data_IF_963252320317
#
_entry.id   IF_963252320317
#
_cell.length_a   1.000
_cell.length_b   1.000
_cell.length_c   1.000
_cell.angle_alpha   90.00
_cell.angle_beta   90.00
_cell.angle_gamma   90.00
#
_symmetry.space_group_name_H-M   'P 1'
#
loop_
_entity.id
_entity.type
_entity.pdbx_description
1 polymer ?
#
# COMPACT_ATOMS: atom_id res chain seq x y z
N UNK A 1 -15.56 -5.92 -14.27
CA UNK A 1 -15.73 -7.08 -15.40
C UNK A 1 -16.18 -6.97 -16.54
N UNK A 2 -17.42 -6.65 -16.56
CA UNK A 2 -18.24 -6.59 -17.97
C UNK A 2 -17.64 -5.49 -19.10
N UNK A 3 -17.38 -4.59 -18.44
CA UNK A 3 -17.01 -3.40 -19.38
C UNK A 3 -15.68 -3.84 -19.75
N UNK A 4 -15.02 -5.15 -19.60
CA UNK A 4 -13.43 -5.31 -20.06
C UNK A 4 -13.69 -6.38 -20.67
N UNK A 5 -15.38 -7.18 -20.86
CA UNK A 5 -15.49 -8.35 -21.62
C UNK A 5 -15.77 -8.02 -23.32
N UNK A 6 -14.52 -8.04 -24.26
CA UNK A 6 -15.01 -7.99 -25.44
C UNK A 6 -13.52 -7.17 -25.82
N UNK A 7 -13.74 -6.17 -27.05
CA UNK A 7 -12.81 -4.91 -27.38
C UNK A 7 -12.16 -4.34 -26.07
N UNK A 8 -11.00 -4.55 -26.12
CA UNK A 8 -10.21 -3.69 -25.14
C UNK A 8 -9.89 -2.24 -25.58
N UNK A 9 -10.43 -1.51 -27.00
CA UNK A 9 -10.02 -0.06 -27.00
C UNK A 9 -10.72 0.77 -26.57
N UNK A 10 -10.13 1.60 -26.21
CA UNK A 10 -10.04 2.95 -25.31
C UNK A 10 -11.78 3.52 -25.54
N UNK A 11 -12.47 3.64 -26.71
CA UNK A 11 -13.21 3.94 -27.11
C UNK A 11 -14.05 3.37 -27.09
N UNK A 12 -14.43 1.67 -27.04
CA UNK A 12 -15.07 1.17 -26.63
C UNK A 12 -15.22 1.10 -25.00
N UNK A 13 -14.22 0.69 -24.51
CA UNK A 13 -14.19 1.04 -22.96
C UNK A 13 -14.62 2.20 -21.89
N UNK A 14 -14.49 3.34 -22.70
CA UNK A 14 -15.26 4.76 -22.45
C UNK A 14 -16.70 4.54 -22.70
N UNK A 15 -17.04 4.04 -23.84
CA UNK A 15 -18.33 3.79 -24.06
C UNK A 15 -19.37 3.10 -22.96
N UNK A 16 -18.43 2.04 -22.59
CA UNK A 16 -19.19 1.14 -21.33
C UNK A 16 -19.46 2.05 -20.33
N UNK A 17 -18.08 2.67 -19.97
CA UNK A 17 -18.03 3.58 -18.28
C UNK A 17 -19.15 4.52 -18.47
N UNK A 18 -18.95 5.69 -19.85
CA UNK A 18 -20.55 6.48 -19.56
C UNK A 18 -21.77 5.60 -19.34
N UNK A 19 -21.68 4.35 -19.85
CA UNK A 19 -23.36 3.43 -19.67
C UNK A 19 -23.77 3.01 -18.48
N UNK A 20 -22.02 2.52 -17.99
CA UNK A 20 -22.83 2.01 -16.34
C UNK A 20 -22.89 3.37 -15.73
N UNK A 21 -22.23 4.58 -15.64
CA UNK A 21 -22.06 5.83 -14.76
C UNK A 21 -22.52 6.71 -15.57
N UNK A 22 -24.00 6.93 -15.49
CA UNK A 22 -24.36 8.00 -16.57
C UNK A 22 -24.51 9.12 -15.69
N UNK A 23 -24.37 9.12 -14.45
CA UNK A 23 -24.14 10.35 -13.89
C UNK A 23 -22.95 10.98 -13.69
N UNK A 24 -21.66 10.15 -14.32
CA UNK A 24 -20.53 11.15 -14.49
C UNK A 24 -19.84 11.46 -16.05
N UNK A 25 -19.28 12.61 -15.80
CA UNK A 25 -18.51 13.03 -17.01
C UNK A 25 -17.24 12.60 -17.38
N UNK A 26 -17.34 12.12 -18.19
CA UNK A 26 -15.91 11.03 -18.86
C UNK A 26 -15.52 11.86 -19.99
N UNK A 27 -14.35 13.00 -19.73
CA UNK A 27 -13.72 13.84 -20.76
C UNK A 27 -12.58 13.40 -20.81
N UNK A 28 -11.60 13.72 -22.01
CA UNK A 28 -10.24 13.24 -22.56
C UNK A 28 -9.49 14.53 -21.67
N UNK A 29 -8.15 14.34 -21.34
CA UNK A 29 -7.24 15.14 -20.32
C UNK A 29 -7.40 15.80 -19.13
N UNK A 30 -8.70 15.55 -18.93
CA UNK A 30 -9.54 16.01 -17.51
C UNK A 30 -10.30 14.89 -16.64
N UNK A 31 -10.61 13.65 -16.69
CA UNK A 31 -10.45 12.64 -16.41
C UNK A 31 -9.44 11.18 -16.09
N UNK A 32 -9.55 11.16 -14.64
CA UNK A 32 -8.54 9.88 -14.14
C UNK A 32 -9.52 8.87 -14.10
N UNK A 33 -9.07 7.69 -15.03
CA UNK A 33 -9.84 6.94 -14.65
C UNK A 33 -8.84 5.65 -13.49
N UNK A 34 -9.50 5.37 -11.97
CA UNK A 34 -8.90 4.64 -11.01
C UNK A 34 -9.48 3.53 -11.35
N UNK A 35 -8.51 2.03 -11.40
CA UNK A 35 -9.30 0.56 -11.47
C UNK A 35 -8.62 -0.03 -10.06
N UNK A 36 -9.35 -0.46 -9.10
CA UNK A 36 -8.72 -0.63 -8.22
C UNK A 36 -8.75 -2.24 -8.06
N UNK A 37 -8.45 -2.85 -7.22
CA UNK A 37 -7.97 -3.77 -7.39
C UNK A 37 -7.53 -5.02 -8.71
N UNK A 38 -7.05 -4.49 -9.70
CA UNK A 38 -6.82 -4.99 -11.16
C UNK A 38 -6.14 -6.24 -11.77
N UNK A 39 -5.83 -6.81 -10.69
CA UNK A 39 -5.64 -8.31 -10.30
C UNK A 39 -6.64 -9.25 -10.66
N UNK A 40 -7.58 -8.71 -9.59
CA UNK A 40 -9.01 -9.24 -10.15
C UNK A 40 -9.96 -9.21 -11.58
N UNK A 41 -9.04 -8.68 -12.13
CA UNK A 41 -9.62 -8.33 -14.05
C UNK A 41 -8.51 -8.71 -15.10
N UNK A 42 -7.99 -9.70 -15.41
CA UNK A 42 -7.27 -9.87 -16.29
C UNK A 42 -7.25 -9.24 -17.75
N UNK A 43 -8.42 -8.64 -18.09
CA UNK A 43 -8.57 -8.12 -19.08
C UNK A 43 -8.88 -6.45 -18.95
N UNK A 44 -8.78 -6.02 -17.64
CA UNK A 44 -8.14 -4.58 -17.75
C UNK A 44 -6.66 -4.52 -17.03
N UNK A 45 -5.84 -5.15 -16.84
CA UNK A 45 -4.39 -5.72 -17.38
C UNK A 45 -4.16 -5.62 -18.67
N UNK A 46 -4.57 -5.95 -19.73
CA UNK A 46 -4.25 -6.21 -20.67
C UNK A 46 -5.08 -4.67 -21.31
N UNK A 47 -5.89 -4.00 -20.86
CA UNK A 47 -6.41 -2.76 -21.81
C UNK A 47 -4.76 -1.83 -21.17
N UNK A 48 -4.17 -2.01 -20.05
CA UNK A 48 -3.49 -1.05 -19.88
C UNK A 48 -2.65 -0.18 -21.19
N UNK A 49 -2.06 -1.45 -21.74
CA UNK A 49 -1.53 -0.95 -23.13
C UNK A 49 -2.28 0.27 -24.20
N UNK A 50 -3.53 -0.53 -24.02
CA UNK A 50 -4.69 0.72 -25.33
C UNK A 50 -4.66 1.89 -24.34
N UNK A 51 -4.94 2.24 -23.25
CA UNK A 51 -5.04 3.04 -22.59
C UNK A 51 -3.37 3.96 -22.77
N UNK A 52 -2.46 3.48 -22.49
CA UNK A 52 -1.54 4.72 -23.01
C UNK A 52 -0.93 4.52 -24.33
N UNK A 53 -1.46 3.57 -25.05
CA UNK A 53 -1.49 4.08 -26.81
C UNK A 53 -1.92 4.87 -27.31
N UNK A 54 -3.43 5.30 -26.26
CA UNK A 54 -4.49 6.43 -26.61
C UNK A 54 -4.12 7.80 -25.86
N UNK A 55 -3.35 7.88 -24.59
CA UNK A 55 -2.54 8.92 -24.10
C UNK A 55 -4.01 10.11 -24.18
N UNK A 56 -5.78 9.71 -23.66
CA UNK A 56 -6.27 10.35 -23.83
C UNK A 56 -6.94 10.43 -22.75
N UNK A 57 -6.47 9.57 -21.55
CA UNK A 57 -7.09 9.66 -20.19
C UNK A 57 -5.45 8.97 -19.17
N UNK A 58 -5.42 9.69 -18.13
CA UNK A 58 -4.80 9.07 -16.79
C UNK A 58 -5.58 7.71 -16.54
N UNK A 59 -4.63 7.16 -16.28
CA UNK A 59 -5.13 5.62 -15.70
C UNK A 59 -3.93 5.59 -14.61
N UNK A 60 -5.02 4.96 -13.04
CA UNK A 60 -3.88 4.62 -11.87
C UNK A 60 -4.72 3.52 -11.69
N UNK A 61 -3.64 2.49 -11.32
CA UNK A 61 -4.15 1.02 -10.71
C UNK A 61 -3.62 0.67 -9.38
N UNK A 62 -4.55 0.19 -8.77
CA UNK A 62 -4.36 -0.37 -7.58
C UNK A 62 -4.46 -2.09 -7.51
N UNK A 63 -3.51 -2.54 -6.45
CA UNK A 63 -3.58 -3.84 -6.49
C UNK A 63 -2.42 -4.70 -5.56
N UNK A 64 -3.19 -5.68 -4.72
CA UNK A 64 -1.83 -6.11 -3.22
C UNK A 64 -1.37 -7.00 -4.29
N UNK A 65 -1.54 -7.58 -5.06
CA UNK A 65 -0.45 -8.52 -6.01
C UNK A 65 -0.22 -8.17 -6.86
N UNK A 66 0.73 -7.18 -7.56
CA UNK A 66 0.84 -7.21 -8.55
C UNK A 66 1.93 -7.22 -9.29
N UNK A 67 2.85 -8.19 -8.52
CA UNK A 67 3.60 -9.00 -9.08
C UNK A 67 3.88 -10.73 -9.20
N UNK A 68 2.70 -10.71 -8.56
CA UNK A 68 2.67 -12.25 -8.38
C UNK A 68 1.82 -12.94 -9.48
N UNK A 69 0.58 -12.64 -9.97
CA UNK A 69 0.14 -13.06 -10.40
C UNK A 69 -0.46 -12.65 -11.74
N UNK A 70 0.28 -11.90 -12.57
CA UNK A 70 0.59 -12.11 -13.63
C UNK A 70 0.39 -13.01 -15.08
N UNK A 71 0.60 -14.30 -14.37
CA UNK A 71 0.53 -15.03 -15.13
C UNK A 71 -0.66 -15.53 -15.80
N UNK A 72 -1.56 -14.49 -15.51
CA UNK A 72 -3.34 -14.47 -15.90
C UNK A 72 -3.81 -13.89 -16.78
N UNK A 73 -2.89 -12.82 -17.25
CA UNK A 73 -3.05 -12.21 -18.38
C UNK A 73 -2.80 -12.22 -19.48
N UNK A 74 -3.12 -12.58 -20.53
CA UNK A 74 -3.05 -12.79 -21.91
C UNK A 74 -1.80 -12.15 -22.40
N UNK A 75 -1.75 -10.46 -21.92
CA UNK A 75 -0.59 -10.07 -22.15
C UNK A 75 0.06 -9.34 -21.43
N UNK A 76 1.38 -9.23 -20.79
CA UNK A 76 1.90 -8.10 -19.53
C UNK A 76 1.93 -6.86 -20.30
N UNK A 77 1.82 -5.55 -20.06
CA UNK A 77 2.05 -4.44 -20.32
C UNK A 77 3.62 -3.67 -20.11
N UNK A 78 4.49 -4.66 -20.51
CA UNK A 78 6.18 -4.04 -20.32
C UNK A 78 5.91 -2.92 -21.47
N UNK A 79 6.59 -1.77 -20.33
CA UNK A 79 6.83 -0.88 -20.92
C UNK A 79 6.01 0.72 -20.93
N UNK A 80 4.46 -0.24 -20.44
CA UNK A 80 3.52 0.97 -20.59
C UNK A 80 2.63 1.49 -19.24
N UNK A 81 3.53 0.95 -18.35
CA UNK A 81 3.28 1.15 -17.21
C UNK A 81 4.48 2.00 -15.76
N UNK A 82 4.40 2.31 -15.01
CA UNK A 82 4.83 2.73 -14.23
C UNK A 82 4.50 1.97 -12.84
N UNK A 83 5.78 1.32 -11.86
CA UNK A 83 5.22 1.02 -10.55
C UNK A 83 5.94 2.12 -9.17
N UNK A 84 4.77 2.24 -8.75
CA UNK A 84 4.33 3.32 -7.57
C UNK A 84 4.39 2.20 -6.05
N UNK A 85 5.54 1.86 -5.55
CA UNK A 85 5.43 0.84 -4.74
C UNK A 85 4.92 1.87 -3.62
N UNK A 86 3.75 1.29 -2.23
CA UNK A 86 3.40 1.85 -1.58
C UNK A 86 4.03 0.89 -0.37
N UNK A 87 4.62 1.60 0.86
CA UNK A 87 4.74 1.34 1.92
C UNK A 87 4.43 1.98 2.84
N UNK A 88 3.93 0.96 4.24
CA UNK A 88 3.63 0.99 5.42
C UNK A 88 4.46 2.75 5.51
N UNK A 89 3.94 3.57 6.17
CA UNK A 89 3.65 4.62 6.69
C UNK A 89 4.94 4.93 7.86
N UNK A 90 6.19 5.68 7.04
CA UNK A 90 7.62 5.90 7.95
C UNK A 90 7.43 6.85 9.09
N UNK A 91 8.52 7.10 9.72
CA UNK A 91 8.20 7.94 11.28
C UNK A 91 7.82 9.33 10.71
N UNK A 92 8.18 10.24 9.56
CA UNK A 92 8.55 11.23 9.80
C UNK A 92 6.51 11.47 8.62
N UNK A 93 6.14 10.61 8.37
CA UNK A 93 4.67 10.87 7.70
C UNK A 93 3.93 10.25 8.92
N UNK A 94 4.33 9.39 10.26
CA UNK A 94 3.29 9.26 11.39
C UNK A 94 3.70 10.87 11.74
N UNK A 95 4.60 10.90 12.17
CA UNK A 95 4.69 12.69 12.75
C UNK A 95 3.91 13.72 12.11
N UNK A 96 3.71 13.93 10.77
CA UNK A 96 2.38 14.35 10.13
C UNK A 96 1.43 14.56 10.08
N UNK A 97 1.18 12.74 10.58
CA UNK A 97 -0.31 12.66 11.03
C UNK A 97 -0.55 13.07 12.46
N UNK A 98 0.45 12.82 13.19
CA UNK A 98 0.01 13.43 15.07
C UNK A 98 0.07 14.57 14.89
N UNK A 99 -0.15 15.74 14.21
CA UNK A 99 0.37 17.08 13.63
C UNK A 99 1.36 17.88 14.05
N UNK A 100 2.98 17.11 14.00
CA UNK A 100 3.90 18.11 13.77
C UNK A 100 4.36 18.46 12.59
N UNK A 101 4.47 19.73 12.62
CA UNK A 101 4.39 20.30 11.55
C UNK A 101 5.78 20.58 10.40
N UNK A 102 5.80 20.84 9.46
CA UNK A 102 6.56 20.32 8.38
C UNK A 102 8.04 21.38 8.37
N UNK A 103 7.67 22.82 9.34
CA UNK A 103 8.50 23.44 9.50
C UNK A 103 9.92 22.30 11.06
N UNK A 104 9.00 21.89 11.89
CA UNK A 104 9.85 21.44 12.63
C UNK A 104 10.40 20.10 12.53
N UNK A 105 10.06 19.22 11.21
CA UNK A 105 10.84 18.30 10.38
C UNK A 105 11.59 19.16 9.90
N UNK A 106 11.65 19.79 9.06
CA UNK A 106 12.92 20.65 8.52
C UNK A 106 13.95 21.19 9.69
N UNK A 107 13.37 21.49 10.46
CA UNK A 107 14.79 21.77 11.87
C UNK A 107 15.34 20.65 12.48
N UNK A 108 14.83 19.59 12.61
CA UNK A 108 15.69 18.19 13.18
C UNK A 108 16.72 17.91 11.31
N UNK A 109 15.79 18.31 10.22
CA UNK A 109 17.29 18.06 9.61
C UNK A 109 18.33 18.86 9.44
N UNK A 110 18.03 20.00 9.30
CA UNK A 110 18.86 20.75 9.34
C UNK A 110 20.21 20.99 11.06
N UNK A 111 19.75 20.30 12.16
CA UNK A 111 20.26 20.38 12.84
C UNK A 111 21.22 19.03 13.03
N UNK A 112 20.84 17.81 12.41
CA UNK A 112 21.39 16.53 11.94
C UNK A 112 22.26 17.05 10.77
N UNK A 113 22.16 17.89 9.64
CA UNK A 113 23.19 17.96 8.68
C UNK A 113 24.42 18.46 8.95
N UNK A 114 23.83 19.51 9.86
CA UNK A 114 25.26 20.32 10.42
C UNK A 114 25.61 19.50 11.57
N UNK A 115 25.18 18.72 11.91
CA UNK A 115 26.34 17.75 13.34
C UNK A 115 25.74 18.62 14.46
N UNK A 116 24.31 18.98 14.19
CA UNK A 116 24.30 20.00 15.83
C UNK A 116 23.41 18.95 16.40
N UNK A 117 23.77 19.34 17.70
CA UNK A 117 22.61 18.51 18.82
C UNK A 117 21.63 19.10 18.89
N UNK A 118 20.39 18.28 18.76
CA UNK A 118 19.18 19.13 19.03
C UNK A 118 18.98 19.33 20.86
N UNK A 119 17.80 20.18 21.06
CA UNK A 119 17.48 20.34 22.39
C UNK A 119 17.41 19.36 23.10
N UNK A 120 17.44 19.43 24.48
CA UNK A 120 16.81 17.83 24.92
C UNK A 120 15.27 17.82 25.15
N UNK A 121 14.89 18.53 25.03
CA UNK A 121 13.49 19.07 25.29
C UNK A 121 12.61 18.44 23.53
N UNK A 122 13.00 18.98 22.93
CA UNK A 122 12.83 18.59 21.48
C UNK A 122 13.42 16.50 21.63
N UNK A 123 14.46 16.52 22.09
CA UNK A 123 14.73 15.40 21.41
C UNK A 123 14.39 14.19 22.80
N UNK A 124 13.48 14.79 23.57
CA UNK A 124 13.00 13.80 24.47
C UNK A 124 11.33 13.38 23.96
N UNK A 125 10.69 14.48 23.64
CA UNK A 125 9.78 14.54 22.75
C UNK A 125 9.82 13.60 21.35
N UNK A 126 10.53 13.91 20.78
CA UNK A 126 10.89 12.49 19.50
C UNK A 126 10.94 11.55 20.18
N UNK A 127 11.65 11.24 20.74
CA UNK A 127 11.77 9.56 21.21
C UNK A 127 10.72 9.25 21.89
N UNK A 128 9.57 10.36 22.85
CA UNK A 128 8.29 9.69 23.42
C UNK A 128 7.73 9.42 22.01
N UNK A 129 7.35 10.09 20.60
CA UNK A 129 7.14 9.97 19.58
C UNK A 129 7.13 8.57 19.13
N UNK A 130 8.98 8.19 18.77
CA UNK A 130 9.25 7.20 18.37
C UNK A 130 9.27 5.85 19.49
N UNK A 131 8.53 5.94 20.27
CA UNK A 131 8.25 5.10 20.75
C UNK A 131 7.03 4.41 20.87
N UNK A 132 5.63 5.61 20.63
CA UNK A 132 4.72 5.25 20.00
C UNK A 132 4.61 4.99 18.64
N UNK A 133 5.40 4.98 17.84
CA UNK A 133 5.30 5.05 16.68
C UNK A 133 5.37 3.25 16.42
N UNK A 134 6.93 2.93 17.48
CA UNK A 134 6.68 1.66 17.47
C UNK A 134 5.91 1.00 18.01
N UNK A 135 5.02 1.11 18.51
CA UNK A 135 3.90 0.68 19.25
C UNK A 135 2.59 0.28 18.38
N UNK A 136 2.02 1.73 17.44
CA UNK A 136 1.43 1.75 16.55
C UNK A 136 1.46 1.44 15.14
N UNK A 137 3.05 1.02 14.87
CA UNK A 137 3.45 0.55 13.78
C UNK A 137 2.89 2.30 12.51
N UNK A 138 3.24 1.39 11.16
CA UNK A 138 3.10 2.51 9.91
C UNK A 138 1.77 2.03 9.38
N UNK A 139 0.64 1.04 9.46
CA UNK A 139 0.19 0.80 8.57
C UNK A 139 -1.48 2.20 8.66
N UNK A 140 -1.94 2.75 7.60
CA UNK A 140 -2.21 4.17 7.65
C UNK A 140 -3.68 3.67 8.66
N UNK A 141 -4.39 2.72 8.96
CA UNK A 141 -5.54 2.85 9.45
C UNK A 141 -5.21 2.57 10.75
N UNK A 142 -3.91 1.84 11.35
CA UNK A 142 -3.76 1.73 12.69
C UNK A 142 -3.30 3.15 13.12
N UNK A 143 -2.41 4.12 12.50
CA UNK A 143 -1.88 5.12 12.64
C UNK A 143 -3.66 6.41 12.51
N UNK A 144 -4.39 6.03 12.50
CA UNK A 144 -5.14 6.93 11.96
C UNK A 144 -6.19 6.50 13.11
N UNK A 145 -6.48 5.59 13.59
CA UNK A 145 -7.34 5.35 14.73
C UNK A 145 -6.30 5.47 16.15
N UNK A 146 -4.88 5.39 16.04
CA UNK A 146 -4.62 6.31 17.11
C UNK A 146 -4.65 7.44 17.08
N UNK A 147 -4.45 8.68 15.89
CA UNK A 147 -4.51 9.80 16.06
C UNK A 147 -6.32 10.20 16.45
N UNK A 148 -7.32 9.66 16.00
CA UNK A 148 -8.25 9.78 16.93
C UNK A 148 -8.77 9.38 18.70
N UNK A 149 -8.27 8.34 18.41
CA UNK A 149 -8.72 7.93 20.11
C UNK A 149 -7.80 8.04 21.03
N UNK A 150 -6.34 8.31 20.56
CA UNK A 150 -5.13 7.80 21.54
C UNK A 150 -5.34 6.74 22.74
N UNK A 151 -5.81 5.67 22.21
CA UNK A 151 -5.79 4.64 23.14
C UNK A 151 -5.54 3.49 22.72
N UNK A 152 -4.59 2.86 22.68
CA UNK A 152 -3.55 1.47 22.70
C UNK A 152 -4.56 0.50 22.29
N UNK A 153 -5.68 0.05 23.08
CA UNK A 153 -6.91 -0.95 23.06
C UNK A 153 -7.01 -0.98 21.66
N UNK A 154 -7.70 0.03 21.45
CA UNK A 154 -8.27 0.41 19.65
C UNK A 154 -7.64 0.56 19.03
N UNK A 155 -5.70 0.93 18.98
CA UNK A 155 -5.01 0.19 18.09
C UNK A 155 -4.62 -1.20 17.93
N UNK A 156 -4.74 -1.86 19.06
CA UNK A 156 -4.12 -3.44 19.31
C UNK A 156 -5.60 -4.17 18.55
N UNK A 157 -6.57 -3.73 18.64
CA UNK A 157 -7.89 -4.53 17.95
C UNK A 157 -7.66 -4.10 16.45
N UNK A 158 -7.51 -3.02 16.07
CA UNK A 158 -7.16 -2.98 14.43
C UNK A 158 -6.21 -3.89 13.94
N UNK A 159 -4.94 -3.99 14.76
CA UNK A 159 -3.36 -4.56 14.14
C UNK A 159 -3.99 -6.21 14.43
N UNK A 160 -4.97 -6.53 15.64
CA UNK A 160 -5.37 -7.94 15.33
C UNK A 160 -6.03 -8.38 14.27
N UNK A 161 -6.98 -7.35 13.98
CA UNK A 161 -7.96 -7.51 12.41
C UNK A 161 -7.08 -7.59 11.43
N UNK A 162 -5.63 -6.66 11.31
CA UNK A 162 -4.95 -6.92 10.20
C UNK A 162 -4.31 -8.31 9.75
N UNK A 163 -4.06 -8.37 11.09
CA UNK A 163 -3.37 -10.15 11.66
C UNK A 163 -4.21 -10.83 11.11
N UNK A 164 -5.21 -10.76 11.02
CA UNK A 164 -5.74 -11.89 10.73
C UNK A 164 -6.44 -11.76 9.41
N UNK A 165 -6.50 -10.65 9.14
CA UNK A 165 -6.70 -10.49 7.36
C UNK A 165 -5.89 -11.05 6.74
N UNK A 166 -4.38 -10.48 6.43
CA UNK A 166 -3.23 -11.13 6.00
C UNK A 166 -3.40 -12.90 6.25
N UNK A 167 -3.55 -13.30 7.44
CA UNK A 167 -3.66 -14.97 7.59
C UNK A 167 -5.10 -15.65 6.68
N UNK A 168 -5.68 -14.86 5.97
CA UNK A 168 -6.79 -15.21 6.06
C UNK A 168 -6.50 -15.45 4.10
N UNK A 169 -5.40 -14.12 3.44
CA UNK A 169 -5.39 -13.88 2.76
C UNK A 169 -3.88 -15.15 2.16
N UNK A 170 -3.12 -15.59 2.95
CA UNK A 170 -2.21 -16.54 2.89
C UNK A 170 -3.09 -17.82 2.32
N UNK A 171 -3.97 -17.89 3.30
CA UNK A 171 -4.81 -19.23 3.55
C UNK A 171 -5.72 -19.30 1.78
N UNK A 172 -5.84 -18.34 1.32
CA UNK A 172 -7.05 -18.01 0.00
C UNK A 172 -5.83 -18.50 -1.04
N UNK A 173 -4.16 -17.70 -1.22
CA UNK A 173 -3.71 -17.31 -2.27
C UNK A 173 -2.79 -18.37 -2.56
N UNK A 174 -2.22 -18.97 -1.50
CA UNK A 174 -1.22 -19.61 -1.30
C UNK A 174 -1.29 -21.37 -1.79
N UNK A 175 -0.73 -21.47 -3.12
CA UNK A 175 -0.98 -22.81 -3.58
C UNK A 175 -0.95 -23.94 -2.39
N UNK A 176 -1.72 -24.64 -2.54
CA UNK A 176 -2.24 -25.86 -1.46
C UNK A 176 -0.93 -26.83 -1.06
N UNK A 177 0.20 -26.75 -1.96
CA UNK A 177 1.47 -27.74 -1.21
C UNK A 177 2.46 -26.55 -0.58
N UNK A 178 2.23 -25.37 -0.65
CA UNK A 178 2.48 -24.23 0.34
C UNK A 178 2.01 -23.22 1.39
N UNK A 179 1.33 -23.88 1.45
CA UNK A 179 -0.19 -22.78 2.32
C UNK A 179 0.42 -23.12 3.97
N UNK A 180 0.92 -24.54 4.54
CA UNK A 180 1.60 -24.86 5.88
C UNK A 180 2.41 -24.01 5.74
N UNK A 181 3.15 -24.17 5.12
CA UNK A 181 4.47 -23.39 5.03
C UNK A 181 4.64 -22.04 5.48
N UNK A 182 3.92 -21.73 4.29
CA UNK A 182 3.46 -20.06 4.01
C UNK A 182 3.16 -19.63 5.58
N UNK A 183 2.48 -19.58 6.28
CA UNK A 183 1.73 -19.86 7.48
C UNK A 183 2.76 -20.28 8.78
N UNK A 184 3.38 -21.09 8.38
CA UNK A 184 4.43 -20.95 9.76
C UNK A 184 5.75 -20.02 9.42
N UNK A 185 6.15 -19.66 8.26
CA UNK A 185 7.30 -18.64 8.03
C UNK A 185 6.36 -17.39 8.64
N UNK A 186 5.25 -17.28 7.86
CA UNK A 186 4.30 -15.50 9.09
C UNK A 186 4.78 -15.72 10.53
N UNK A 187 3.94 -16.66 11.25
CA UNK A 187 4.26 -16.97 12.26
C UNK A 187 5.21 -17.07 13.12
N UNK A 188 6.49 -17.10 12.68
CA UNK A 188 8.09 -17.61 12.80
C UNK A 188 8.95 -16.06 12.65
N UNK A 189 7.93 -14.70 12.53
CA UNK A 189 8.72 -13.73 12.07
C UNK A 189 8.96 -12.88 13.14
N UNK A 190 8.06 -13.16 14.32
CA UNK A 190 7.56 -12.05 15.42
C UNK A 190 9.23 -13.11 16.61
N UNK A 191 9.18 -14.52 16.44
CA UNK A 191 9.83 -14.75 17.21
C UNK A 191 11.51 -14.54 16.45
N UNK A 192 11.36 -14.68 15.64
CA UNK A 192 12.77 -14.76 14.95
C UNK A 192 13.27 -12.58 14.60
N UNK A 193 12.32 -11.62 15.08
CA UNK A 193 12.30 -10.61 15.42
C UNK A 193 13.36 -10.33 16.43
N UNK A 194 12.75 -10.85 17.44
CA UNK A 194 13.08 -10.90 18.64
C UNK A 194 14.26 -12.24 19.34
N UNK A 195 15.00 -12.53 18.20
CA UNK A 195 16.29 -12.95 18.95
C UNK A 195 17.33 -12.35 18.37
N UNK A 196 17.74 -11.85 19.04
CA UNK A 196 19.07 -10.64 19.25
C UNK A 196 20.49 -11.55 18.43
N UNK A 197 20.43 -13.03 18.45
CA UNK A 197 21.80 -13.55 18.48
C UNK A 197 22.18 -13.70 17.33
N UNK A 198 20.82 -14.05 16.31
CA UNK A 198 20.65 -14.09 14.54
C UNK A 198 20.03 -13.50 13.98
N UNK A 199 20.63 -12.39 13.20
CA UNK A 199 20.52 -11.26 12.61
C UNK A 199 19.95 -11.59 11.02
N UNK A 200 19.50 -13.03 10.80
CA UNK A 200 19.49 -13.59 9.83
C UNK A 200 18.04 -14.60 9.50
N UNK A 201 16.86 -14.20 8.91
CA UNK A 201 15.95 -14.80 8.67
C UNK A 201 16.36 -15.97 8.07
N UNK A 202 15.62 -16.93 8.83
CA UNK A 202 16.03 -18.73 8.57
C UNK A 202 15.10 -19.06 8.12
N UNK A 203 14.68 -19.63 6.61
CA UNK A 203 13.54 -20.45 5.99
C UNK A 203 14.09 -21.76 6.03
N UNK A 204 13.11 -22.45 7.24
CA UNK A 204 13.15 -23.81 7.27
C UNK A 204 12.14 -24.53 6.62
#
# INVERSE_FOLDING_TARGET
ADIFAGNLDTDTLIIGLRFRFPEKTVEPGETLIFLDEIQECPEAVTSLKFWTEDNRYDVVCSGSLLGIDYKRASSYPVGYVEYLPMHAMDFEEYLYAVGIQKDMISYLYDHFKNTHAVPETVNREMMRQYRIFNAVGGMPEVVQKYVDTRDFREVHKIQNDLLTGYRFDIANYAVSSVKTRAEQCYFSLSKQLLNKENHKFQYS
#
